data_IF_065895893188
#
_entry.id   IF_065895893188
#
_cell.length_a   1.000
_cell.length_b   1.000
_cell.length_c   1.000
_cell.angle_alpha   90.00
_cell.angle_beta   90.00
_cell.angle_gamma   90.00
#
_symmetry.space_group_name_H-M   'P 1'
#
loop_
_entity.id
_entity.type
_entity.pdbx_description
1 polymer ?
#
# COMPACT_ATOMS: atom_id res chain seq x y z
N UNK A 1 -15.51 -7.72 -9.33
CA UNK A 1 -14.67 -7.31 -9.43
C UNK A 1 -14.19 -7.98 -7.63
N UNK A 2 -12.83 -7.67 -7.49
CA UNK A 2 -11.95 -8.43 -6.42
C UNK A 2 -11.53 -7.05 -5.27
N UNK A 3 -11.72 -7.18 -4.30
CA UNK A 3 -11.01 -6.03 -3.25
C UNK A 3 -9.80 -6.73 -2.82
N UNK A 4 -8.98 -5.64 -2.98
CA UNK A 4 -7.39 -5.75 -3.22
C UNK A 4 -7.44 -4.14 -1.84
N UNK A 5 -5.87 -4.77 -1.19
CA UNK A 5 -5.16 -3.68 -0.50
C UNK A 5 -4.23 -3.29 -0.73
N UNK A 6 -3.50 -2.54 -1.26
CA UNK A 6 -2.41 -1.89 -1.67
C UNK A 6 -1.68 -1.05 -0.81
N UNK A 7 -0.17 -1.45 -0.35
CA UNK A 7 0.51 -0.68 0.98
C UNK A 7 1.35 0.55 -0.38
N UNK A 8 1.28 2.04 0.38
CA UNK A 8 1.76 2.74 -0.35
C UNK A 8 3.34 3.09 0.56
N UNK A 9 4.61 3.58 0.10
CA UNK A 9 5.81 4.14 0.68
C UNK A 9 6.48 5.09 0.14
N UNK A 10 7.16 5.47 1.11
CA UNK A 10 8.09 6.51 0.17
C UNK A 10 8.98 7.16 1.46
N UNK A 11 10.41 7.06 1.36
CA UNK A 11 11.15 8.47 1.84
C UNK A 11 12.29 9.05 1.55
N UNK A 12 12.07 9.53 0.75
CA UNK A 12 13.11 10.50 -0.19
C UNK A 12 12.23 11.62 -1.12
N UNK A 13 12.59 13.15 -1.07
CA UNK A 13 12.14 13.82 -1.99
C UNK A 13 11.12 14.01 -1.29
N UNK A 14 10.06 14.82 -1.97
CA UNK A 14 8.53 15.48 -1.74
C UNK A 14 8.04 13.96 -1.35
N UNK A 15 7.86 13.31 -0.63
CA UNK A 15 7.05 11.58 -0.65
C UNK A 15 5.49 11.69 -1.03
N UNK A 16 4.86 12.84 -0.25
CA UNK A 16 3.56 13.01 -0.59
C UNK A 16 3.13 13.29 -1.78
N UNK A 17 4.44 14.36 -2.33
CA UNK A 17 3.86 14.48 -4.01
C UNK A 17 3.72 13.64 -4.58
N UNK A 18 5.03 12.48 -4.34
CA UNK A 18 5.25 11.14 -4.76
C UNK A 18 4.00 10.44 -4.83
N UNK A 19 3.44 10.03 -3.86
CA UNK A 19 2.50 9.44 -3.16
C UNK A 19 1.26 9.61 -3.76
N UNK A 20 0.94 10.75 -3.65
CA UNK A 20 -0.38 11.34 -4.61
C UNK A 20 -0.20 10.74 -6.00
N UNK A 21 0.83 11.31 -7.01
CA UNK A 21 1.00 10.53 -8.53
C UNK A 21 1.28 9.63 -8.80
N UNK A 22 1.74 8.28 -7.71
CA UNK A 22 1.50 7.24 -8.17
C UNK A 22 0.24 6.92 -7.84
N UNK A 23 -0.71 7.00 -6.92
CA UNK A 23 -2.23 7.18 -6.44
C UNK A 23 -2.97 7.46 -8.08
N UNK A 24 -2.67 8.99 -8.12
CA UNK A 24 -3.49 9.45 -9.43
C UNK A 24 -3.11 8.26 -10.53
N UNK A 25 -1.77 7.88 -11.21
CA UNK A 25 -1.63 7.10 -12.30
C UNK A 25 -2.11 6.05 -12.11
N UNK A 26 -2.14 5.23 -10.80
CA UNK A 26 -3.16 4.22 -10.06
C UNK A 26 -4.41 4.01 -10.70
N UNK A 27 -5.59 5.00 -10.21
CA UNK A 27 -6.39 5.19 -10.28
C UNK A 27 -7.04 5.21 -12.01
N UNK A 28 -6.23 5.81 -12.57
CA UNK A 28 -6.41 6.37 -14.00
C UNK A 28 -6.64 4.49 -15.01
N UNK A 29 -5.69 3.51 -14.23
CA UNK A 29 -5.35 2.43 -14.90
C UNK A 29 -6.76 1.94 -15.37
N UNK A 30 -6.87 1.05 -16.06
CA UNK A 30 -8.69 0.43 -16.67
C UNK A 30 -8.38 -0.80 -15.17
N UNK A 31 -9.85 -1.00 -15.04
CA UNK A 31 -9.87 -2.19 -13.89
C UNK A 31 -9.75 -1.71 -12.58
N UNK A 32 -8.84 -0.50 -12.40
CA UNK A 32 -8.84 -0.40 -10.89
C UNK A 32 -9.52 0.95 -10.48
N UNK A 33 -10.32 0.49 -9.28
CA UNK A 33 -11.32 1.79 -8.37
C UNK A 33 -10.81 1.81 -7.43
N UNK A 34 -10.35 3.38 -6.81
CA UNK A 34 -10.74 3.50 -5.36
C UNK A 34 -11.53 3.23 -4.57
N UNK A 35 -11.38 2.56 -3.48
CA UNK A 35 -12.50 2.84 -2.94
C UNK A 35 -12.39 3.57 -2.01
N UNK A 36 -11.08 2.91 -0.64
CA UNK A 36 -10.67 3.88 0.44
C UNK A 36 -9.73 4.60 0.49
N UNK A 37 -8.99 5.50 1.34
CA UNK A 37 -7.75 5.35 1.32
C UNK A 37 -7.71 6.06 3.03
N UNK A 38 -6.34 5.54 3.31
CA UNK A 38 -6.21 5.74 4.94
C UNK A 38 -5.59 7.16 4.39
N UNK A 39 -5.62 7.22 6.65
CA UNK A 39 -4.50 8.62 6.46
C UNK A 39 -2.87 8.39 6.01
N UNK A 40 -2.25 9.46 5.91
CA UNK A 40 -0.53 9.77 5.54
C UNK A 40 -0.46 9.52 6.72
N UNK A 41 0.58 8.37 6.79
CA UNK A 41 1.65 7.89 8.49
C UNK A 41 3.30 8.19 8.55
N UNK A 42 3.32 9.44 8.82
CA UNK A 42 4.68 9.15 8.98
C UNK A 42 5.36 8.21 10.21
N UNK A 43 6.72 7.03 9.47
CA UNK A 43 6.99 5.90 10.21
C UNK A 43 9.00 5.81 10.19
N UNK A 44 8.69 5.37 11.57
CA UNK A 44 10.36 5.42 11.38
C UNK A 44 10.71 4.54 10.87
N UNK A 45 12.60 4.57 9.66
CA UNK A 45 12.75 3.83 9.27
C UNK A 45 13.02 2.01 9.80
N UNK A 46 12.69 1.14 9.73
CA UNK A 46 13.06 -0.55 10.50
C UNK A 46 13.75 -0.67 8.82
N UNK A 47 15.41 -1.35 9.33
CA UNK A 47 15.79 -1.94 8.22
C UNK A 47 16.57 -1.14 7.13
N UNK A 48 16.34 0.26 6.67
CA UNK A 48 16.12 0.70 5.44
C UNK A 48 17.30 2.40 6.03
N UNK A 49 17.73 2.62 5.11
CA UNK A 49 18.89 3.82 4.93
C UNK A 49 17.96 4.72 4.35
N UNK A 50 18.17 6.13 5.00
CA UNK A 50 17.25 7.53 4.49
C UNK A 50 16.78 7.43 5.95
N UNK A 51 15.74 8.96 5.57
CA UNK A 51 14.91 9.69 6.46
C UNK A 51 13.76 9.04 6.64
N UNK A 52 12.62 8.87 7.75
CA UNK A 52 11.24 8.83 8.13
C UNK A 52 10.41 8.56 6.41
N UNK A 53 9.99 7.65 6.74
CA UNK A 53 8.64 7.30 5.60
C UNK A 53 7.22 7.67 5.70
N UNK A 54 7.07 8.11 4.94
CA UNK A 54 5.62 8.36 4.65
C UNK A 54 4.78 7.12 3.98
N UNK A 55 3.56 6.46 4.71
CA UNK A 55 3.00 5.47 4.48
C UNK A 55 1.57 5.60 4.56
N UNK A 56 0.52 4.70 3.49
CA UNK A 56 -0.73 4.95 3.21
C UNK A 56 -0.83 3.40 3.08
N UNK A 57 -2.34 3.34 3.03
CA UNK A 57 -3.05 2.13 2.55
C UNK A 57 -4.09 2.89 1.85
N UNK A 58 -4.59 1.77 0.59
CA UNK A 58 -4.99 1.97 -0.47
C UNK A 58 -6.14 1.09 -0.60
N UNK A 59 -7.78 0.86 -0.26
CA UNK A 59 -8.62 -0.21 -0.83
C UNK A 59 -8.74 -0.01 -1.80
N UNK A 60 -8.64 -1.00 -2.82
CA UNK A 60 -9.33 -0.82 -4.14
C UNK A 60 -10.09 -1.75 -4.36
N UNK A 61 -10.82 -1.53 -5.96
CA UNK A 61 -11.70 -2.81 -6.36
C UNK A 61 -10.92 -3.03 -7.88
N UNK A 62 -10.91 -4.43 -8.25
CA UNK A 62 -9.90 -4.25 -9.34
C UNK A 62 -10.50 -5.73 -10.27
N UNK A 63 -10.72 -5.56 -11.51
CA UNK A 63 -11.04 -6.67 -12.34
C UNK A 63 -9.86 -7.51 -13.00
N UNK A 64 -8.93 -6.74 -12.69
CA UNK A 64 -7.28 -7.34 -12.91
C UNK A 64 -6.78 -8.55 -11.77
N UNK A 65 -6.03 -9.82 -12.94
CA UNK A 65 -5.68 -11.15 -12.26
C UNK A 65 -4.65 -10.04 -11.65
N UNK A 66 -4.13 -11.09 -10.07
CA UNK A 66 -3.27 -10.75 -8.91
C UNK A 66 -1.63 -10.35 -9.97
N UNK A 67 -1.75 -10.91 -10.98
CA UNK A 67 -0.20 -10.89 -11.79
C UNK A 67 -0.25 -9.71 -12.62
N UNK A 68 -0.97 -9.51 -13.24
CA UNK A 68 -1.86 -8.03 -13.82
C UNK A 68 -1.87 -7.03 -12.83
N UNK A 69 -2.32 -7.08 -11.88
CA UNK A 69 -2.38 -6.04 -11.10
C UNK A 69 -0.86 -5.62 -10.17
N UNK A 70 0.27 -6.82 -9.93
CA UNK A 70 1.06 -6.40 -9.94
C UNK A 70 2.10 -6.23 -10.64
N UNK A 71 2.32 -6.44 -11.83
CA UNK A 71 2.72 -5.76 -13.38
C UNK A 71 2.46 -4.06 -13.10
N UNK A 72 1.32 -3.81 -12.65
CA UNK A 72 0.84 -2.71 -12.88
C UNK A 72 1.13 -1.67 -11.87
N UNK A 73 1.20 -1.89 -10.31
CA UNK A 73 2.02 -1.78 -9.28
C UNK A 73 3.16 -1.23 -9.80
N UNK A 74 4.26 -2.30 -10.36
CA UNK A 74 5.55 -1.90 -11.02
C UNK A 74 5.39 -0.92 -12.03
N UNK A 75 4.74 -1.13 -12.98
CA UNK A 75 4.10 0.57 -14.28
C UNK A 75 4.65 1.63 -13.70
N UNK A 76 3.31 1.78 -12.31
CA UNK A 76 3.09 3.00 -11.68
C UNK A 76 4.56 3.77 -10.92
N UNK A 77 5.40 2.27 -10.04
CA UNK A 77 6.73 3.10 -9.85
C UNK A 77 7.62 3.41 -10.48
N UNK A 78 7.15 2.39 -11.57
CA UNK A 78 8.54 3.17 -12.95
C UNK A 78 8.33 4.15 -13.49
N UNK A 79 7.12 4.62 -13.24
CA UNK A 79 6.65 5.80 -13.81
C UNK A 79 7.09 7.08 -13.07
N UNK A 80 6.79 6.82 -11.71
CA UNK A 80 7.39 7.59 -10.61
C UNK A 80 9.27 8.40 -10.62
N UNK A 81 9.58 6.81 -11.27
CA UNK A 81 11.19 7.40 -11.28
C UNK A 81 11.72 6.12 -10.25
N UNK A 82 10.63 5.15 -10.64
CA UNK A 82 12.15 4.23 -9.54
C UNK A 82 13.04 3.45 -10.75
N UNK A 83 14.54 3.65 -10.14
CA UNK A 83 15.54 2.77 -10.89
C UNK A 83 15.26 1.00 -11.06
N UNK A 84 15.26 0.43 -12.54
CA UNK A 84 14.72 -0.84 -12.52
C UNK A 84 16.02 -2.17 -11.74
N UNK A 85 17.13 -1.60 -11.12
CA UNK A 85 17.82 -2.08 -10.63
C UNK A 85 18.37 -1.24 -9.23
N UNK A 86 18.05 -2.21 -8.78
CA UNK A 86 18.15 -1.91 -6.86
C UNK A 86 18.87 -2.87 -5.67
N UNK A 87 19.25 -2.45 -4.94
CA UNK A 87 19.10 -3.35 -3.67
C UNK A 87 18.35 -3.61 -2.40
N UNK A 88 18.04 -4.08 -1.52
CA UNK A 88 17.60 -3.85 -0.37
C UNK A 88 17.40 -2.93 0.28
N UNK A 89 16.09 -1.88 0.53
CA UNK A 89 16.87 -1.13 1.98
C UNK A 89 17.52 -0.08 1.33
N UNK A 90 17.13 0.43 0.35
CA UNK A 90 17.94 1.58 -0.44
C UNK A 90 16.46 2.68 -0.40
N UNK A 91 17.04 4.01 -0.34
CA UNK A 91 15.92 4.89 -0.21
C UNK A 91 15.00 4.88 -1.29
N UNK A 92 13.59 5.43 -1.26
CA UNK A 92 12.90 5.08 -2.48
C UNK A 92 11.31 6.42 -2.02
N UNK A 93 11.87 6.75 -3.84
CA UNK A 93 10.27 7.84 -4.12
C UNK A 93 9.02 7.23 -3.78
N UNK A 94 8.56 5.51 -4.65
CA UNK A 94 7.73 5.08 -4.38
C UNK A 94 7.93 3.67 -4.34
N UNK A 95 6.87 3.27 -3.26
CA UNK A 95 6.83 1.61 -3.26
C UNK A 95 5.36 1.05 -2.77
N UNK A 96 4.72 0.57 -4.02
CA UNK A 96 3.73 -0.21 -3.91
C UNK A 96 3.84 -1.70 -3.75
N UNK A 97 2.78 -2.05 -1.98
CA UNK A 97 3.17 -3.36 -2.16
C UNK A 97 1.68 -4.15 -2.20
N UNK A 98 1.53 -5.06 -2.79
CA UNK A 98 0.16 -5.94 -3.07
C UNK A 98 -0.41 -6.49 -1.80
N UNK A 99 -1.05 -6.05 -1.08
CA UNK A 99 -1.02 -6.49 0.57
C UNK A 99 -1.52 -7.62 0.71
N UNK A 100 -3.08 -7.58 0.25
CA UNK A 100 -3.76 -8.55 0.09
C UNK A 100 -5.27 -8.76 -0.90
N UNK A 101 -5.49 -9.82 -1.72
CA UNK A 101 -6.46 -9.89 -2.78
C UNK A 101 -7.37 -11.17 -2.55
N UNK A 102 -8.45 -9.92 -2.27
CA UNK A 102 -9.67 -10.57 -1.88
C UNK A 102 -9.29 -11.34 -0.33
N UNK A 103 -9.80 -13.04 -0.36
CA UNK A 103 -9.08 -13.54 0.66
C UNK A 103 -8.05 -14.52 0.47
N UNK A 104 -7.25 -14.64 -1.17
CA UNK A 104 -6.75 -15.91 -2.25
C UNK A 104 -5.23 -15.93 -1.14
N UNK A 105 -4.89 -17.17 -1.07
CA UNK A 105 -3.48 -17.39 -0.63
C UNK A 105 -2.72 -17.69 -1.90
N UNK A 106 -1.47 -17.02 -2.21
CA UNK A 106 -1.16 -17.33 -3.31
C UNK A 106 0.68 -17.46 -2.95
N UNK A 107 1.54 -18.43 -3.37
CA UNK A 107 2.94 -18.48 -2.81
C UNK A 107 3.35 -18.99 -4.08
N UNK A 108 3.79 -18.05 -4.61
CA UNK A 108 4.68 -18.26 -6.04
C UNK A 108 5.62 -17.27 -5.77
N UNK A 109 6.94 -17.62 -6.81
CA UNK A 109 8.25 -16.93 -6.75
C UNK A 109 8.30 -15.45 -6.63
N UNK A 110 7.51 -14.92 -7.72
CA UNK A 110 7.33 -13.60 -8.17
C UNK A 110 5.88 -13.19 -6.91
N UNK A 111 4.64 -13.61 -6.68
CA UNK A 111 3.81 -13.61 -6.34
C UNK A 111 3.30 -14.06 -4.87
N UNK A 112 3.66 -13.21 -3.78
CA UNK A 112 3.23 -13.69 -2.32
C UNK A 112 2.22 -13.07 -2.18
N UNK A 113 0.54 -13.57 -2.26
CA UNK A 113 0.02 -12.49 -1.01
C UNK A 113 -0.74 -13.77 -0.36
N UNK A 114 -1.47 -13.57 1.10
CA UNK A 114 -1.47 -11.98 1.73
C UNK A 114 0.14 -11.77 1.71
N UNK A 115 0.72 -10.46 1.40
CA UNK A 115 2.40 -10.18 1.81
C UNK A 115 2.78 -10.21 2.89
N UNK A 116 3.88 -11.54 2.68
CA UNK A 116 4.75 -12.23 3.77
C UNK A 116 4.86 -11.37 4.68
N UNK A 117 5.20 -10.58 4.68
CA UNK A 117 5.77 -9.42 5.99
C UNK A 117 4.81 -8.39 6.81
N UNK A 118 3.51 -8.57 5.88
CA UNK A 118 2.51 -7.62 6.49
C UNK A 118 2.36 -7.47 7.86
N UNK A 119 1.70 -8.62 8.41
CA UNK A 119 1.53 -9.29 9.67
C UNK A 119 2.53 -8.76 10.81
N UNK A 120 3.50 -8.37 10.47
CA UNK A 120 4.81 -7.88 11.19
C UNK A 120 4.84 -6.45 11.00
N UNK A 121 4.19 -5.75 10.58
CA UNK A 121 4.70 -3.99 10.01
C UNK A 121 3.74 -3.77 10.74
N UNK A 122 4.04 -2.43 11.54
CA UNK A 122 3.32 -1.54 12.36
C UNK A 122 2.87 -0.93 11.51
N UNK A 123 3.92 -0.36 10.34
CA UNK A 123 3.20 1.04 9.21
C UNK A 123 2.56 0.51 8.30
N UNK A 124 2.07 -0.48 8.31
CA UNK A 124 1.18 -1.32 7.34
C UNK A 124 -0.21 -2.15 7.52
N UNK A 125 0.02 -2.26 9.38
CA UNK A 125 -1.24 -2.68 10.25
C UNK A 125 -2.13 -1.70 10.47
N UNK A 126 -1.29 -0.49 10.54
CA UNK A 126 -2.02 1.03 11.47
C UNK A 126 -2.65 1.79 10.54
N UNK A 127 -2.10 1.94 9.30
CA UNK A 127 -3.09 2.36 8.30
C UNK A 127 -4.61 1.55 7.76
N UNK A 128 -4.08 -0.25 7.96
CA UNK A 128 -5.08 -1.09 7.50
C UNK A 128 -6.24 -0.91 8.37
N UNK A 129 -6.03 -1.18 9.88
CA UNK A 129 -7.15 -0.94 11.33
C UNK A 129 -7.56 0.00 10.61
N UNK A 130 -7.19 1.08 10.23
CA UNK A 130 -7.77 2.36 10.37
C UNK A 130 -9.58 2.21 9.31
N UNK A 131 -8.63 1.50 7.78
CA UNK A 131 -9.46 1.17 7.09
C UNK A 131 -10.70 -0.26 7.81
N UNK A 132 -10.13 -1.02 7.93
CA UNK A 132 -10.96 -1.76 8.33
C UNK A 132 -10.51 -3.07 9.34
N UNK A 133 -11.16 -2.73 10.83
CA UNK A 133 -9.96 -3.31 11.39
C UNK A 133 -10.41 -4.61 12.08
N UNK A 134 -11.84 -5.19 11.51
CA UNK A 134 -12.30 -6.57 11.11
C UNK A 134 -11.91 -6.98 9.86
N UNK A 135 -11.08 -6.78 9.19
CA UNK A 135 -10.21 -7.24 8.08
C UNK A 135 -9.49 -8.91 8.89
N UNK A 136 -9.28 -9.95 7.95
CA UNK A 136 -9.45 -11.02 8.58
C UNK A 136 -7.95 -11.13 7.53
N UNK A 137 -6.58 -11.63 8.37
CA UNK A 137 -5.46 -12.33 7.28
C UNK A 137 -6.01 -13.68 7.03
N UNK A 138 -5.95 -14.16 5.64
CA UNK A 138 -6.63 -15.11 5.32
C UNK A 138 -5.54 -15.61 5.24
N UNK A 139 -4.20 -15.89 5.47
CA UNK A 139 -3.27 -17.40 5.62
C UNK A 139 -3.25 -16.89 7.15
N UNK A 140 -3.72 -16.53 8.04
CA UNK A 140 -3.53 -16.27 9.45
C UNK A 140 -5.14 -16.86 10.49
N UNK A 141 -5.98 -16.49 9.72
CA UNK A 141 -7.00 -16.37 9.87
C UNK A 141 -7.52 -15.32 11.39
N UNK A 142 -6.81 -14.34 11.48
CA UNK A 142 -6.60 -13.54 12.76
C UNK A 142 -6.95 -12.09 12.00
N UNK A 143 -7.76 -11.29 12.70
CA UNK A 143 -8.14 -10.16 12.79
C UNK A 143 -6.72 -8.70 12.51
N UNK A 144 -7.23 -7.62 11.82
CA UNK A 144 -5.78 -6.78 11.65
C UNK A 144 -5.64 -6.21 12.97
N UNK A 145 -6.86 -5.77 13.61
CA UNK A 145 -6.70 -5.37 15.36
C UNK A 145 -6.13 -5.98 15.97
N UNK A 146 -6.48 -7.33 16.01
CA UNK A 146 -5.82 -8.50 16.96
C UNK A 146 -4.03 -8.65 16.55
N UNK A 147 -3.64 -8.92 15.19
CA UNK A 147 -2.55 -8.37 14.70
C UNK A 147 -1.63 -7.57 15.11
N UNK A 148 -2.30 -6.37 15.00
CA UNK A 148 -1.67 -5.24 15.53
C UNK A 148 -1.91 -4.86 16.97
N UNK A 149 -2.40 -5.33 17.69
CA UNK A 149 -2.52 -5.80 19.48
C UNK A 149 -1.33 -6.27 19.64
N UNK A 150 -0.87 -7.28 18.85
CA UNK A 150 0.09 -8.22 19.66
C UNK A 150 1.78 -7.29 18.86
N UNK A 151 1.96 -6.39 18.42
CA UNK A 151 2.85 -5.92 18.39
C UNK A 151 4.03 -4.65 18.73
N UNK A 152 4.51 -5.01 19.01
CA UNK A 152 5.07 -3.64 20.08
C UNK A 152 4.95 -2.27 19.63
N UNK A 153 5.04 -0.74 20.31
CA UNK A 153 4.81 0.09 19.58
C UNK A 153 5.61 1.19 19.28
N UNK A 154 6.55 0.54 19.14
CA UNK A 154 7.86 0.49 18.23
C UNK A 154 7.69 -0.05 16.80
N UNK A 155 8.43 -0.09 15.38
CA UNK A 155 9.10 1.68 15.50
C UNK A 155 7.56 2.56 15.40
N UNK A 156 7.95 3.68 15.97
CA UNK A 156 7.00 5.07 15.79
C UNK A 156 5.57 5.39 14.78
N UNK A 157 4.45 5.37 14.79
CA UNK A 157 3.74 5.10 13.34
C UNK A 157 2.79 6.79 13.69
N UNK A 158 2.99 7.90 13.28
CA UNK A 158 2.20 9.08 13.85
C UNK A 158 1.52 9.53 12.70
N UNK A 159 -0.03 9.62 12.47
CA UNK A 159 -0.56 10.60 11.51
C UNK A 159 -0.10 12.22 11.40
N UNK A 160 -0.03 12.20 9.86
CA UNK A 160 0.38 13.33 9.50
C UNK A 160 -1.02 14.10 8.81
N UNK A 161 -1.49 13.91 8.05
CA UNK A 161 -2.73 13.84 7.45
C UNK A 161 -4.00 12.98 7.26
N UNK A 162 -5.36 13.44 7.90
CA UNK A 162 -6.26 12.46 7.48
C UNK A 162 -6.73 12.45 6.09
N UNK A 163 -6.84 13.36 5.44
CA UNK A 163 -6.87 14.04 4.04
C UNK A 163 -5.81 14.58 3.43
N UNK A 164 -5.28 13.40 2.88
CA UNK A 164 -3.70 13.62 1.58
C UNK A 164 -3.95 13.91 0.57
N UNK A 165 -4.57 12.73 0.00
CA UNK A 165 -4.27 13.19 -1.58
C UNK A 165 -5.89 13.62 -2.43
N UNK A 166 -6.38 14.45 -3.05
CA UNK A 166 -7.09 14.54 -3.75
C UNK A 166 -7.47 14.48 -5.27
N UNK A 167 -7.43 12.72 -4.79
CA UNK A 167 -7.34 12.08 -5.86
C UNK A 167 -8.79 11.85 -6.35
N UNK A 168 -9.66 12.68 -6.47
CA UNK A 168 -10.82 13.06 -6.64
C UNK A 168 -11.22 11.43 -7.75
N UNK A 169 -12.12 10.55 -7.57
CA UNK A 169 -13.13 9.96 -8.89
C UNK A 169 -13.26 11.35 -9.86
N UNK A 170 -12.51 10.98 -10.81
CA UNK A 170 -13.70 11.59 -12.14
C UNK A 170 -14.41 10.97 -12.14
N UNK A 171 -15.94 11.35 -11.06
CA UNK A 171 -16.95 10.83 -11.55
C UNK A 171 -17.15 11.57 -13.40
N UNK A 172 -16.88 10.10 -14.31
CA UNK A 172 -16.91 10.05 -15.86
C UNK A 172 -18.79 10.30 -15.64
N UNK A 173 -19.15 11.59 -15.74
CA UNK A 173 -20.18 11.27 -16.24
C UNK A 173 -20.80 10.53 -17.56
N UNK A 174 -20.94 9.57 -17.62
CA UNK A 174 -21.49 9.04 -18.76
C UNK A 174 -22.31 9.68 -19.68
N UNK A 175 -22.47 9.66 -20.85
CA UNK A 175 -23.38 10.57 -21.72
C UNK A 175 -24.93 9.26 -21.74
#
# INVERSE_FOLDING_TARGET
LIRAYLGLGGNVGDRQGALEQALSLLVCRPGIRLVRLSSLYETEPVEASGGWFFNSVAEVETSLGPDELLTTLGQVEGACGRPRLRERGEARLVDLDLLLYGSRIIAEPQLQVPHPRMHLRRFVLVPLAELDPGLVHPGLGTRVSDLLAHLSQLPEVRVVAREWCVARAAERSVP
#
